data_IF_255618655853
#
_entry.id   IF_255618655853
#
_cell.length_a   1.000
_cell.length_b   1.000
_cell.length_c   1.000
_cell.angle_alpha   90.00
_cell.angle_beta   90.00
_cell.angle_gamma   90.00
#
_symmetry.space_group_name_H-M   'P 1'
#
loop_
_entity.id
_entity.type
_entity.pdbx_description
1 polymer ?
#
# COMPACT_ATOMS: atom_id res chain seq x y z
N UNK A 1 1.68 0.27 4.67
CA UNK A 1 2.40 0.78 4.31
C UNK A 1 2.33 2.45 4.94
N UNK A 2 3.22 2.98 5.35
CA UNK A 2 2.53 4.88 6.31
C UNK A 2 2.37 6.10 4.94
N UNK A 3 1.45 6.49 5.67
CA UNK A 3 1.34 7.98 4.86
C UNK A 3 2.55 8.80 4.50
N UNK A 4 2.56 9.76 3.83
CA UNK A 4 3.09 10.88 3.59
C UNK A 4 2.99 12.05 4.80
N UNK A 5 1.65 12.22 5.02
CA UNK A 5 1.02 13.52 5.66
C UNK A 5 1.76 13.55 7.60
N UNK A 6 1.63 14.46 8.22
CA UNK A 6 2.27 14.86 9.35
C UNK A 6 0.75 14.19 9.81
N UNK A 7 0.70 13.83 11.19
CA UNK A 7 -0.06 13.59 11.85
C UNK A 7 0.26 14.12 13.29
N UNK A 8 -0.72 15.39 14.04
CA UNK A 8 -0.23 16.29 15.21
C UNK A 8 1.53 16.69 15.06
N UNK A 9 1.52 16.81 13.70
CA UNK A 9 2.67 17.26 13.74
C UNK A 9 3.86 16.43 13.51
N UNK A 10 4.13 15.24 13.51
CA UNK A 10 4.74 14.15 13.62
C UNK A 10 4.65 13.80 12.20
N UNK A 11 5.64 13.61 11.62
CA UNK A 11 5.67 12.05 10.01
C UNK A 11 4.96 10.86 10.44
N UNK A 12 4.36 10.77 9.83
CA UNK A 12 3.36 9.38 10.21
C UNK A 12 4.87 7.85 9.78
N UNK A 13 5.88 8.35 8.95
CA UNK A 13 6.67 7.44 9.24
C UNK A 13 7.84 7.46 10.16
N UNK A 14 7.61 8.68 11.59
CA UNK A 14 8.60 8.66 12.22
C UNK A 14 7.71 8.43 13.26
N UNK A 15 6.33 8.25 13.37
CA UNK A 15 5.27 8.22 14.50
C UNK A 15 5.32 7.00 15.20
N UNK A 16 5.73 7.06 16.41
CA UNK A 16 6.01 5.98 17.50
C UNK A 16 4.42 5.09 17.77
N UNK A 17 3.84 6.55 17.89
CA UNK A 17 2.56 6.17 18.30
C UNK A 17 1.45 5.33 17.27
N UNK A 18 1.57 5.85 16.06
CA UNK A 18 0.87 4.76 14.89
C UNK A 18 1.65 3.55 14.69
N UNK A 19 2.78 3.92 14.62
CA UNK A 19 3.84 2.31 13.96
C UNK A 19 3.90 1.49 14.72
N UNK A 20 3.94 1.69 16.29
CA UNK A 20 4.61 0.59 17.27
C UNK A 20 3.07 1.05 18.44
N UNK A 21 2.93 1.34 18.66
CA UNK A 21 1.70 1.45 19.92
C UNK A 21 0.45 1.14 19.54
N UNK A 22 0.46 1.74 18.91
CA UNK A 22 -1.56 1.61 17.88
C UNK A 22 -1.27 0.43 17.57
N UNK A 23 -0.35 0.11 16.48
CA UNK A 23 -0.38 -0.80 15.50
C UNK A 23 0.52 -2.10 15.77
N UNK A 24 1.24 -2.13 16.27
CA UNK A 24 1.92 -3.54 16.91
C UNK A 24 1.31 -3.74 18.45
N UNK A 25 1.09 -3.17 19.11
CA UNK A 25 0.93 -3.01 20.84
C UNK A 25 -0.18 -3.85 21.12
N UNK A 26 -0.93 -2.99 20.73
CA UNK A 26 -2.62 -2.73 20.56
C UNK A 26 -3.05 -3.79 19.82
N UNK A 27 -2.71 -3.54 18.46
CA UNK A 27 -3.34 -4.40 17.39
C UNK A 27 -2.49 -5.66 17.10
N UNK A 28 -1.67 -6.11 17.22
CA UNK A 28 -0.65 -7.13 17.28
C UNK A 28 -0.73 -6.82 15.64
N UNK A 29 -0.43 -6.01 15.07
CA UNK A 29 0.36 -6.18 13.59
C UNK A 29 1.74 -6.76 13.61
N UNK A 30 1.79 -8.42 13.27
CA UNK A 30 3.20 -9.03 12.66
C UNK A 30 3.92 -8.72 11.71
N UNK A 31 3.47 -8.19 10.46
CA UNK A 31 3.48 -7.79 9.59
C UNK A 31 5.02 -6.52 9.71
N UNK A 32 5.51 -6.06 8.32
CA UNK A 32 6.07 -4.99 8.20
C UNK A 32 6.10 -3.57 7.97
N UNK A 33 6.28 -2.79 8.01
CA UNK A 33 5.65 -0.87 7.90
C UNK A 33 6.22 -0.83 6.39
N UNK A 34 6.41 -0.42 5.76
CA UNK A 34 6.86 -0.23 4.78
C UNK A 34 6.43 1.51 4.01
N UNK A 35 7.46 2.39 3.59
CA UNK A 35 6.84 3.97 3.47
C UNK A 35 5.97 3.86 2.23
N UNK A 36 5.36 4.81 2.19
CA UNK A 36 5.15 5.89 0.69
C UNK A 36 6.22 6.14 0.01
N UNK A 37 6.03 6.19 -1.65
CA UNK A 37 7.58 6.66 -2.35
C UNK A 37 8.19 7.92 -2.15
N UNK A 38 9.18 7.77 -1.37
CA UNK A 38 10.09 9.20 -0.74
C UNK A 38 9.28 9.88 0.59
N UNK A 39 8.44 9.00 1.56
CA UNK A 39 8.21 9.51 2.58
C UNK A 39 9.03 9.82 4.05
N UNK A 40 10.06 9.01 3.66
CA UNK A 40 11.32 8.97 4.67
C UNK A 40 12.05 10.72 4.45
N UNK A 41 11.63 11.50 5.42
CA UNK A 41 12.23 12.67 5.72
C UNK A 41 14.14 12.73 6.48
N UNK A 42 13.79 11.58 7.53
CA UNK A 42 15.21 10.92 8.06
C UNK A 42 14.89 9.51 8.53
N UNK A 43 15.85 8.99 7.73
CA UNK A 43 16.08 7.68 7.67
C UNK A 43 16.09 7.21 9.39
N UNK A 44 17.31 7.72 9.85
CA UNK A 44 17.38 7.14 11.73
C UNK A 44 16.09 7.23 12.15
N UNK A 45 16.09 8.36 12.40
CA UNK A 45 14.64 8.61 13.49
C UNK A 45 13.33 8.06 12.62
N UNK A 46 13.13 7.14 11.95
CA UNK A 46 12.23 6.48 10.86
C UNK A 46 12.09 5.17 11.75
N UNK A 47 13.58 4.57 12.04
CA UNK A 47 13.73 3.01 12.65
C UNK A 47 13.28 2.76 14.01
N UNK A 48 13.67 3.85 14.77
CA UNK A 48 13.04 3.48 16.08
C UNK A 48 11.56 3.45 16.66
N UNK A 49 10.60 4.02 15.70
CA UNK A 49 8.86 4.50 15.59
C UNK A 49 8.43 2.73 15.34
N UNK A 50 9.41 2.29 14.14
CA UNK A 50 9.05 1.17 13.74
C UNK A 50 8.44 1.14 12.12
N UNK A 51 9.31 1.81 11.14
CA UNK A 51 9.35 1.32 9.80
C UNK A 51 10.39 1.04 9.63
N UNK A 52 9.98 -0.28 9.02
CA UNK A 52 10.88 -1.58 8.84
C UNK A 52 11.36 -1.64 7.04
N UNK A 53 11.01 -0.72 6.08
CA UNK A 53 11.69 -0.54 4.97
C UNK A 53 10.93 1.07 4.02
N UNK A 54 12.35 1.63 3.64
CA UNK A 54 12.12 2.61 2.73
C UNK A 54 11.96 2.34 1.56
N UNK A 55 10.83 3.08 0.53
CA UNK A 55 10.42 2.90 -0.37
C UNK A 55 10.21 4.36 -1.35
N UNK A 56 10.66 4.27 -2.35
CA UNK A 56 12.31 3.35 -2.77
C UNK A 56 13.19 4.02 -2.11
N UNK A 57 14.19 3.27 -2.01
CA UNK A 57 15.36 3.15 -1.38
C UNK A 57 16.27 4.79 -2.18
N UNK A 58 17.01 5.60 -1.09
CA UNK A 58 18.13 6.56 -2.08
C UNK A 58 18.98 5.90 -2.66
N UNK A 59 19.36 4.46 -2.32
CA UNK A 59 20.53 3.33 -2.67
C UNK A 59 21.69 3.83 -1.78
N UNK A 60 22.93 4.06 -1.93
CA UNK A 60 23.57 3.83 -1.11
C UNK A 60 23.98 5.25 0.26
N UNK A 61 23.52 5.85 -0.36
CA UNK A 61 22.80 7.52 0.57
C UNK A 61 22.94 6.66 1.79
N UNK A 62 21.29 6.50 1.57
CA UNK A 62 20.66 6.00 3.06
C UNK A 62 20.62 4.43 3.99
N UNK A 63 21.63 3.64 2.95
CA UNK A 63 22.27 2.52 3.39
C UNK A 63 23.25 3.08 4.16
N UNK A 64 24.67 4.47 3.98
CA UNK A 64 25.70 4.72 4.85
C UNK A 64 25.15 5.49 5.62
N UNK A 65 24.24 6.59 5.55
CA UNK A 65 23.49 7.07 6.80
C UNK A 65 22.93 6.21 8.23
N UNK A 66 22.18 5.20 7.83
CA UNK A 66 22.29 3.91 9.18
C UNK A 66 23.53 3.37 9.33
N UNK A 67 24.24 2.65 8.65
CA UNK A 67 25.56 2.72 9.14
C UNK A 67 26.18 3.01 9.73
N UNK A 68 26.45 4.17 9.20
CA UNK A 68 27.34 5.27 10.51
C UNK A 68 26.52 5.59 11.68
N UNK A 69 25.20 5.86 11.50
CA UNK A 69 24.56 5.88 13.10
C UNK A 69 24.24 4.71 13.83
N UNK A 70 24.58 3.34 13.66
CA UNK A 70 25.07 2.08 14.80
C UNK A 70 26.43 2.40 14.71
N UNK A 71 27.31 3.28 13.80
CA UNK A 71 28.95 2.60 14.43
C UNK A 71 28.76 4.03 15.29
N UNK A 72 28.67 5.27 15.15
CA UNK A 72 28.29 6.33 16.48
C UNK A 72 27.72 6.18 17.56
N UNK A 73 26.82 5.18 17.49
CA UNK A 73 26.02 4.51 18.53
C UNK A 73 24.54 5.58 18.65
N UNK A 74 24.58 6.61 17.80
CA UNK A 74 23.17 7.19 17.55
C UNK A 74 21.91 5.91 17.24
N UNK A 75 22.29 5.18 16.48
CA UNK A 75 21.07 3.72 16.88
C UNK A 75 21.56 2.51 16.77
N UNK A 76 20.98 1.66 18.33
CA UNK A 76 21.66 0.76 18.61
C UNK A 76 21.29 -0.10 17.77
N UNK A 77 21.96 -1.11 17.40
CA UNK A 77 22.08 -2.24 16.62
C UNK A 77 20.57 -3.58 16.67
N UNK A 78 20.59 -3.47 17.71
CA UNK A 78 19.01 -4.26 18.63
C UNK A 78 18.12 -3.82 18.02
N UNK A 79 17.96 -2.34 17.47
CA UNK A 79 16.70 -1.72 16.91
C UNK A 79 16.85 -2.22 15.12
N UNK A 80 17.65 -1.84 15.05
CA UNK A 80 17.98 -2.30 13.45
C UNK A 80 17.88 -3.90 13.28
N UNK A 81 18.39 -4.73 14.01
CA UNK A 81 18.49 -6.21 14.01
C UNK A 81 16.76 -6.15 14.27
N UNK A 82 15.85 -5.84 14.54
CA UNK A 82 14.56 -6.03 15.00
C UNK A 82 13.71 -5.66 13.68
N UNK A 83 14.11 -4.63 13.05
CA UNK A 83 13.80 -4.08 11.93
C UNK A 83 13.71 -5.10 10.84
N UNK A 84 15.03 -5.49 10.67
CA UNK A 84 15.66 -6.67 9.26
C UNK A 84 15.21 -7.89 9.65
N UNK A 85 14.99 -8.59 11.19
CA UNK A 85 14.13 -9.30 10.86
C UNK A 85 12.50 -9.37 10.54
N UNK A 86 11.91 -8.54 11.02
CA UNK A 86 10.82 -8.49 10.03
C UNK A 86 10.53 -8.24 8.40
N UNK A 87 11.75 -7.95 8.20
CA UNK A 87 11.79 -7.96 6.68
C UNK A 87 11.92 -9.95 6.26
N UNK A 88 12.98 -10.21 6.97
CA UNK A 88 13.21 -11.43 6.36
C UNK A 88 12.07 -12.38 6.67
N UNK A 89 11.57 -12.23 8.06
CA UNK A 89 10.13 -12.95 8.43
C UNK A 89 9.31 -12.66 7.06
N UNK A 90 9.37 -11.47 6.51
CA UNK A 90 8.19 -11.35 5.49
C UNK A 90 8.63 -11.78 4.27
N UNK A 91 10.04 -11.73 3.72
CA UNK A 91 10.83 -12.69 2.53
C UNK A 91 10.80 -14.31 2.87
N UNK A 92 10.93 -14.55 3.92
CA UNK A 92 10.70 -16.49 4.08
C UNK A 92 9.41 -16.67 3.71
N UNK A 93 8.26 -15.92 4.98
CA UNK A 93 7.09 -16.33 4.42
C UNK A 93 6.26 -16.16 2.91
N UNK A 94 6.88 -15.16 1.93
CA UNK A 94 5.71 -14.88 1.14
C UNK A 94 6.56 -14.96 -0.42
N UNK A 95 8.11 -15.41 0.19
CA UNK A 95 9.24 -15.54 -1.39
C UNK A 95 8.81 -16.77 -2.18
N UNK A 96 8.00 -16.27 -3.20
CA UNK A 96 7.20 -17.00 -4.71
C UNK A 96 8.35 -18.14 -4.76
N UNK A 97 8.05 -19.55 -4.97
CA UNK A 97 8.68 -20.69 -5.04
C UNK A 97 9.19 -20.49 -6.38
N UNK A 98 8.09 -20.46 -7.32
CA UNK A 98 7.89 -20.67 -8.72
C UNK A 98 6.89 -19.61 -9.47
N UNK A 99 7.47 -19.19 -10.81
CA UNK A 99 6.02 -18.65 -10.92
C UNK A 99 4.79 -18.93 -11.20
N UNK A 100 3.98 -18.13 -10.80
CA UNK A 100 2.60 -18.87 -11.09
C UNK A 100 1.92 -18.58 -12.21
N UNK A 101 1.27 -19.09 -12.68
CA UNK A 101 0.34 -19.46 -14.00
C UNK A 101 -1.19 -19.27 -13.62
N UNK A 102 -1.33 -18.23 -14.26
CA UNK A 102 -3.36 -17.72 -13.96
C UNK A 102 -3.60 -17.92 -15.30
N UNK A 103 -5.19 -17.79 -15.33
CA UNK A 103 -6.35 -18.32 -16.45
C UNK A 103 -6.71 -16.47 -16.68
N UNK A 104 -6.62 -16.11 -17.39
CA UNK A 104 -6.73 -14.53 -18.00
C UNK A 104 -8.04 -14.79 -18.03
N UNK A 105 -8.68 -15.55 -19.12
CA UNK A 105 -10.12 -15.56 -19.43
C UNK A 105 -11.13 -15.41 -17.50
N UNK A 106 -10.73 -16.19 -17.03
CA UNK A 106 -11.66 -16.52 -15.48
C UNK A 106 -11.09 -15.18 -14.79
N UNK A 107 -9.97 -14.21 -14.51
CA UNK A 107 -9.73 -13.03 -14.36
C UNK A 107 -10.69 -11.98 -14.67
N UNK A 108 -10.73 -12.18 -16.11
CA UNK A 108 -11.23 -10.87 -16.88
C UNK A 108 -12.76 -11.38 -16.39
N UNK A 109 -13.23 -12.50 -16.26
CA UNK A 109 -15.11 -12.64 -15.75
C UNK A 109 -15.33 -12.31 -14.56
N UNK A 110 -14.19 -12.81 -13.70
CA UNK A 110 -14.06 -11.87 -12.45
C UNK A 110 -14.38 -10.50 -12.31
N UNK A 111 -13.35 -9.68 -12.81
CA UNK A 111 -13.50 -8.42 -12.92
C UNK A 111 -14.69 -7.80 -13.59
N UNK A 112 -15.31 -8.58 -14.72
CA UNK A 112 -16.40 -7.86 -14.89
C UNK A 112 -17.77 -7.97 -14.37
N UNK A 113 -17.72 -9.36 -13.63
CA UNK A 113 -18.47 -9.34 -12.05
C UNK A 113 -18.43 -8.04 -11.03
N UNK A 114 -17.51 -8.28 -10.76
CA UNK A 114 -17.00 -6.97 -10.04
C UNK A 114 -17.37 -5.49 -10.74
N UNK A 115 -16.99 -5.25 -11.77
CA UNK A 115 -17.39 -3.87 -12.43
C UNK A 115 -19.30 -3.96 -12.06
N UNK A 116 -19.70 -4.73 -12.93
CA UNK A 116 -21.32 -4.56 -12.06
C UNK A 116 -21.60 -4.81 -11.09
N UNK A 117 -21.26 -5.55 -10.04
CA UNK A 117 -21.63 -5.07 -8.78
C UNK A 117 -21.56 -3.76 -8.44
N UNK A 118 -20.20 -3.11 -9.08
CA UNK A 118 -19.67 -1.71 -8.24
C UNK A 118 -20.67 -0.30 -9.03
N UNK A 119 -21.83 -0.68 -10.17
CA UNK A 119 -22.72 -0.36 -10.49
C UNK A 119 -24.01 0.40 -9.39
N UNK A 120 -23.92 1.99 -9.27
CA UNK A 120 -25.24 2.56 -7.97
C UNK A 120 -25.80 3.04 -9.35
N UNK A 121 -27.63 1.91 -9.47
CA UNK A 121 -28.20 2.74 -9.52
C UNK A 121 -28.91 4.00 -9.24
N UNK A 122 -28.75 5.46 -9.06
CA UNK A 122 -29.14 6.51 -7.72
C UNK A 122 -30.68 6.82 -8.63
N UNK A 123 -31.24 7.00 -9.62
CA UNK A 123 -32.27 7.12 -10.16
C UNK A 123 -33.16 6.11 -11.45
N UNK A 124 -34.24 5.79 -11.04
CA UNK A 124 -34.90 5.03 -12.16
C UNK A 124 -36.25 5.31 -11.92
N UNK A 125 -36.62 7.17 -12.99
CA UNK A 125 -37.98 7.19 -12.70
C UNK A 125 -38.91 6.47 -13.83
N UNK A 126 -40.41 5.90 -13.47
CA UNK A 126 -41.00 5.43 -14.40
C UNK A 126 -40.52 4.15 -14.60
N UNK A 127 -39.44 3.38 -14.50
CA UNK A 127 -39.08 2.10 -14.94
C UNK A 127 -38.36 2.10 -15.48
N UNK A 128 -37.64 3.18 -16.16
CA UNK A 128 -37.10 3.50 -17.47
C UNK A 128 -35.68 2.19 -17.91
N UNK A 129 -35.17 1.90 -16.42
CA UNK A 129 -34.11 0.86 -16.89
C UNK A 129 -34.93 -0.37 -16.78
N UNK A 130 -34.21 -1.68 -16.64
CA UNK A 130 -33.69 -2.43 -17.79
C UNK A 130 -34.90 -1.67 -18.95
N UNK A 131 -33.59 -1.24 -19.91
CA UNK A 131 -33.57 -1.25 -21.49
C UNK A 131 -34.25 -2.53 -21.88
N UNK A 132 -35.33 -2.21 -23.09
CA UNK A 132 -35.57 -3.02 -23.69
C UNK A 132 -35.13 -3.20 -25.27
N UNK A 133 -35.06 -4.36 -25.74
CA UNK A 133 -34.09 -4.84 -26.75
C UNK A 133 -34.89 -4.25 -28.50
N UNK A 134 -35.82 -3.96 -28.64
CA UNK A 134 -36.75 -3.32 -29.41
C UNK A 134 -36.30 -1.87 -29.98
N UNK A 135 -35.73 -1.24 -28.86
CA UNK A 135 -36.17 0.32 -28.99
C UNK A 135 -34.63 0.83 -29.67
N UNK A 136 -34.69 1.57 -30.77
CA UNK A 136 -33.35 2.68 -31.02
C UNK A 136 -32.47 3.88 -29.62
N UNK A 137 -31.15 3.35 -29.65
CA UNK A 137 -30.52 3.92 -28.19
C UNK A 137 -29.50 4.75 -29.23
N UNK A 138 -29.68 6.31 -28.94
CA UNK A 138 -28.24 7.21 -29.03
C UNK A 138 -27.54 7.54 -27.83
N UNK A 139 -26.03 6.62 -28.22
CA UNK A 139 -25.20 7.17 -27.09
C UNK A 139 -24.42 8.52 -27.15
N UNK A 140 -24.11 9.36 -26.68
CA UNK A 140 -23.90 10.42 -26.58
C UNK A 140 -22.82 10.76 -25.51
N UNK A 141 -21.55 11.16 -25.84
CA UNK A 141 -20.51 11.41 -24.64
C UNK A 141 -18.95 10.88 -24.60
N UNK A 142 -18.01 11.49 -24.72
CA UNK A 142 -16.60 11.03 -25.45
C UNK A 142 -16.20 9.91 -24.22
N UNK A 143 -16.81 9.47 -22.86
CA UNK A 143 -16.66 8.64 -22.41
C UNK A 143 -17.24 7.25 -23.17
N UNK A 144 -18.13 7.41 -23.77
CA UNK A 144 -18.99 5.55 -24.32
C UNK A 144 -17.40 5.35 -25.66
N UNK A 145 -16.86 5.96 -26.08
CA UNK A 145 -15.39 5.96 -26.68
C UNK A 145 -14.22 5.32 -26.31
N UNK A 146 -14.45 6.33 -25.63
CA UNK A 146 -12.79 6.55 -24.23
C UNK A 146 -13.10 6.60 -22.74
N UNK A 147 -13.60 5.20 -22.70
CA UNK A 147 -13.83 5.10 -21.32
C UNK A 147 -12.62 5.43 -20.05
N UNK A 148 -13.16 6.27 -18.81
CA UNK A 148 -12.07 5.90 -17.82
C UNK A 148 -12.56 5.19 -16.42
N UNK A 149 -11.62 4.28 -16.62
CA UNK A 149 -11.36 3.06 -15.36
C UNK A 149 -10.42 3.40 -14.64
#
# INVERSE_FOLDING_TARGET
MCSYNKLNGIQVSQNQRLLTHILRDEWGFEGLVMSDWGAVVDHVAAIKPGLDLEMPGKGAESVNEIVRAVNDGHLQESILDKVALRVLKMVEKWQPKHAVNYDKEEQHDFARQLADESIVLLQNKHHLLPLNDTQSIAVIGELAAKPRF
#
